data_IF_350009245489
#
_entry.id   IF_350009245489
#
_cell.length_a   1.000
_cell.length_b   1.000
_cell.length_c   1.000
_cell.angle_alpha   90.00
_cell.angle_beta   90.00
_cell.angle_gamma   90.00
#
_symmetry.space_group_name_H-M   'P 1'
#
loop_
_entity.id
_entity.type
_entity.pdbx_description
1 polymer ?
#
# COMPACT_ATOMS: atom_id res chain seq x y z
N UNK A 1 11.65 -6.62 21.76
CA UNK A 1 12.55 -6.53 21.27
C UNK A 1 13.70 -5.46 21.45
N UNK A 2 14.20 -4.76 20.13
CA UNK A 2 15.59 -4.05 20.39
C UNK A 2 14.85 -2.88 21.65
N UNK A 3 13.92 -2.81 21.78
CA UNK A 3 13.75 -1.88 23.16
C UNK A 3 12.92 -2.85 24.21
N UNK A 4 13.63 -4.05 24.28
CA UNK A 4 12.71 -5.28 25.73
C UNK A 4 11.17 -4.95 25.67
N UNK A 5 10.55 -3.97 25.17
CA UNK A 5 9.26 -3.78 25.47
C UNK A 5 7.93 -4.25 24.95
N UNK A 6 6.68 -4.26 25.28
CA UNK A 6 5.62 -4.82 25.12
C UNK A 6 5.08 -4.17 23.95
N UNK A 7 4.26 -4.85 22.67
CA UNK A 7 3.46 -3.78 22.17
C UNK A 7 2.74 -4.78 21.61
N UNK A 8 1.23 -3.97 21.02
CA UNK A 8 0.11 -4.32 20.94
C UNK A 8 -0.09 -3.97 19.20
N UNK A 9 -0.41 -5.19 18.52
CA UNK A 9 -0.22 -4.92 16.93
C UNK A 9 -1.68 -4.92 16.80
N UNK A 10 -1.81 -4.71 15.71
CA UNK A 10 -3.74 -4.37 15.13
C UNK A 10 -3.52 -4.45 13.60
N UNK A 11 -3.69 -4.89 12.30
CA UNK A 11 -4.43 -5.38 11.32
C UNK A 11 -5.12 -4.90 10.98
N UNK A 12 -5.54 -4.67 9.53
CA UNK A 12 -7.28 -4.76 9.08
C UNK A 12 -7.03 -5.10 7.23
N UNK A 13 -7.89 -5.68 7.24
CA UNK A 13 -7.77 -5.91 5.38
C UNK A 13 -9.26 -5.92 4.92
N UNK A 14 -9.67 -5.36 3.87
CA UNK A 14 -11.31 -5.67 3.38
C UNK A 14 -12.16 -5.43 4.73
N UNK A 15 -12.25 -6.36 5.08
CA UNK A 15 -13.47 -7.27 6.32
C UNK A 15 -13.31 -7.53 7.27
N UNK A 16 -11.38 -8.32 7.66
CA UNK A 16 -10.81 -8.83 8.54
C UNK A 16 -10.23 -7.49 9.21
N UNK A 17 -10.08 -8.13 10.59
CA UNK A 17 -9.18 -7.45 11.13
C UNK A 17 -8.38 -8.64 12.08
N UNK A 18 -7.48 -8.03 12.70
CA UNK A 18 -6.67 -8.88 13.42
C UNK A 18 -6.07 -8.14 14.57
N UNK A 19 -5.72 -9.01 15.74
CA UNK A 19 -5.12 -8.26 16.87
C UNK A 19 -4.41 -9.48 17.47
N UNK A 20 -2.99 -8.85 17.83
CA UNK A 20 -2.13 -9.63 19.22
C UNK A 20 -1.19 -8.95 19.71
N UNK A 21 -0.91 -9.65 20.79
CA UNK A 21 0.46 -8.85 21.82
C UNK A 21 1.68 -9.44 21.43
N UNK A 22 3.28 -8.98 20.75
CA UNK A 22 4.18 -9.53 21.17
C UNK A 22 4.89 -8.55 22.24
N UNK A 23 5.99 -9.76 23.19
CA UNK A 23 6.89 -9.60 23.92
C UNK A 23 7.69 -10.33 23.81
N UNK A 24 9.03 -10.21 23.38
CA UNK A 24 9.91 -11.25 23.15
C UNK A 24 10.67 -11.27 24.80
N UNK A 25 10.81 -10.44 25.61
CA UNK A 25 11.28 -11.32 27.10
C UNK A 25 9.84 -11.22 27.96
N UNK A 26 8.69 -11.72 27.54
CA UNK A 26 7.85 -11.82 28.37
C UNK A 26 8.66 -12.86 30.08
N UNK A 27 8.43 -12.30 30.63
CA UNK A 27 8.61 -13.18 31.79
C UNK A 27 8.48 -14.36 32.22
N UNK A 28 7.55 -14.75 31.70
CA UNK A 28 6.84 -16.13 32.38
C UNK A 28 7.21 -17.11 30.81
N UNK A 29 8.11 -17.15 30.28
CA UNK A 29 8.76 -17.40 28.83
C UNK A 29 8.22 -17.84 27.21
N UNK A 30 6.96 -17.00 27.65
CA UNK A 30 5.59 -16.83 26.57
C UNK A 30 5.97 -15.91 25.21
N UNK A 31 7.69 -15.99 25.61
CA UNK A 31 8.14 -14.86 24.46
C UNK A 31 8.09 -14.57 23.04
N UNK A 32 7.67 -13.71 21.90
CA UNK A 32 7.01 -13.62 21.10
C UNK A 32 7.45 -12.34 20.52
N UNK A 33 7.86 -12.65 18.90
CA UNK A 33 8.23 -11.07 17.87
C UNK A 33 6.88 -11.68 17.22
N UNK A 34 6.95 -10.67 16.59
CA UNK A 34 5.83 -9.99 15.30
C UNK A 34 6.63 -11.58 14.33
N UNK A 35 7.85 -11.97 13.83
CA UNK A 35 8.35 -13.03 12.97
C UNK A 35 8.27 -14.15 13.34
N UNK A 36 7.34 -14.37 14.38
CA UNK A 36 6.95 -15.75 15.08
C UNK A 36 5.16 -15.90 14.67
N UNK A 37 4.92 -14.79 13.72
CA UNK A 37 3.65 -15.00 13.49
C UNK A 37 4.24 -14.74 11.62
N UNK A 38 4.64 -13.65 11.08
CA UNK A 38 5.09 -13.63 9.78
C UNK A 38 6.62 -13.70 9.34
N UNK A 39 7.30 -14.55 9.14
CA UNK A 39 8.66 -15.09 9.06
C UNK A 39 9.39 -13.64 8.15
N UNK A 40 8.56 -13.53 7.34
CA UNK A 40 8.70 -12.65 5.93
C UNK A 40 7.73 -11.63 5.42
N UNK A 41 7.75 -10.75 5.27
CA UNK A 41 7.12 -9.70 4.89
C UNK A 41 6.49 -10.37 3.58
N UNK A 42 5.50 -9.63 2.80
CA UNK A 42 4.89 -9.79 1.40
C UNK A 42 5.79 -9.00 0.56
N UNK A 43 5.78 -9.80 -0.38
CA UNK A 43 6.66 -9.34 -1.21
C UNK A 43 6.51 -8.19 -2.22
N UNK A 44 7.09 -6.71 -2.46
CA UNK A 44 6.76 -5.71 -2.44
C UNK A 44 5.34 -5.65 -3.89
N UNK A 45 4.52 -4.68 -3.57
CA UNK A 45 3.22 -5.05 -4.60
C UNK A 45 2.35 -6.21 -4.40
N UNK A 46 2.46 -6.70 -3.89
CA UNK A 46 1.73 -8.34 -3.53
C UNK A 46 0.59 -8.43 -2.49
N UNK A 47 0.83 -7.62 -1.62
CA UNK A 47 -0.54 -6.99 -0.79
C UNK A 47 -1.03 -5.37 -1.37
N UNK A 48 -2.26 -5.30 -2.12
CA UNK A 48 -2.95 -4.16 -2.12
C UNK A 48 -3.00 -3.31 -0.98
N UNK A 49 -3.11 -2.02 -1.02
CA UNK A 49 -2.86 -1.16 -0.58
C UNK A 49 -4.64 -1.23 0.09
N UNK A 50 -4.83 -0.13 1.23
CA UNK A 50 -5.99 0.07 1.73
C UNK A 50 -6.57 0.49 0.66
N UNK A 51 -6.33 1.66 -0.04
CA UNK A 51 -7.17 2.27 -1.45
C UNK A 51 -7.87 1.54 -2.51
N UNK A 52 -6.65 0.24 -2.49
CA UNK A 52 -6.73 -0.80 -3.71
C UNK A 52 -7.98 -1.74 -3.20
N UNK A 53 -7.28 -2.58 -1.66
CA UNK A 53 -8.40 -3.53 -1.67
C UNK A 53 -9.22 -3.00 -0.80
N UNK A 54 -9.57 -1.67 -0.52
CA UNK A 54 -10.79 -1.18 0.08
C UNK A 54 -10.46 -1.70 1.61
N UNK A 55 -10.98 -0.76 2.80
CA UNK A 55 -11.37 -1.28 3.67
C UNK A 55 -12.47 -1.03 4.39
N UNK A 56 -13.56 -1.84 5.29
CA UNK A 56 -14.67 -0.78 6.16
C UNK A 56 -14.23 -0.23 7.42
N UNK A 57 -14.93 0.98 6.97
CA UNK A 57 -14.43 2.01 7.40
C UNK A 57 -14.53 1.89 9.45
N UNK A 58 -15.49 1.38 9.52
CA UNK A 58 -16.00 0.54 10.73
C UNK A 58 -15.10 -0.44 11.70
N UNK A 59 -14.24 -1.25 10.64
CA UNK A 59 -13.50 -2.18 11.33
C UNK A 59 -12.35 -1.33 11.85
N UNK A 60 -11.90 -0.22 11.73
CA UNK A 60 -10.92 0.54 12.50
C UNK A 60 -11.15 0.40 13.85
N UNK A 61 -12.63 1.42 13.99
CA UNK A 61 -12.63 1.01 15.39
C UNK A 61 -12.87 -0.01 16.34
N UNK A 62 -13.73 -1.59 15.39
CA UNK A 62 -13.45 -2.92 16.48
C UNK A 62 -12.22 -3.42 16.70
N UNK A 63 -10.91 -3.05 16.03
CA UNK A 63 -9.81 -3.36 16.02
C UNK A 63 -8.95 -2.44 16.99
N UNK A 64 -9.40 -1.39 17.31
CA UNK A 64 -8.44 -0.51 18.32
C UNK A 64 -9.23 -0.07 19.55
N UNK A 65 -10.11 -0.80 19.30
CA UNK A 65 -10.79 -1.18 20.71
C UNK A 65 -10.58 -2.42 21.52
N UNK A 66 -10.21 -3.44 20.63
CA UNK A 66 -9.74 -4.59 21.59
C UNK A 66 -8.34 -4.31 21.60
N UNK A 67 -7.60 -3.56 20.66
CA UNK A 67 -5.96 -3.03 21.03
C UNK A 67 -5.43 -2.23 22.76
N UNK A 68 -6.69 -1.16 22.33
CA UNK A 68 -7.04 -0.15 23.58
C UNK A 68 -6.93 -1.09 24.74
N UNK A 69 -7.67 -2.75 24.99
CA UNK A 69 -7.96 -3.37 26.18
C UNK A 69 -6.69 -4.36 26.20
N UNK A 70 -6.18 -4.67 25.44
CA UNK A 70 -4.45 -5.46 25.42
C UNK A 70 -3.77 -4.20 26.36
N UNK A 71 -3.45 -3.04 25.66
CA UNK A 71 -2.83 -2.36 26.49
C UNK A 71 -3.60 -1.86 27.88
N UNK A 72 -4.61 -2.25 28.27
CA UNK A 72 -4.81 -1.70 29.31
C UNK A 72 -4.66 -2.90 30.28
N UNK A 73 -4.80 -3.98 29.71
CA UNK A 73 -4.32 -5.47 30.64
C UNK A 73 -3.05 -5.42 30.48
N UNK A 74 -2.25 -4.90 29.55
CA UNK A 74 -0.12 -4.99 29.89
C UNK A 74 0.13 -4.02 30.99
N UNK A 75 -0.88 -2.78 30.81
CA UNK A 75 -0.14 -1.85 32.01
C UNK A 75 -0.59 -2.37 33.01
N UNK A 76 -1.79 -2.76 33.40
CA UNK A 76 -3.08 -3.02 34.75
C UNK A 76 -2.25 -4.16 35.65
N UNK A 77 -1.76 -5.18 34.45
CA UNK A 77 -1.84 -6.81 35.10
C UNK A 77 -3.09 -7.37 34.94
N UNK A 78 -4.35 -6.73 34.64
CA UNK A 78 -5.46 -7.06 34.85
C UNK A 78 -5.54 -8.39 33.58
N UNK A 79 -6.48 -9.34 34.23
CA UNK A 79 -6.93 -10.43 32.71
C UNK A 79 -5.56 -10.73 32.19
N UNK A 80 -5.80 -12.06 30.73
CA UNK A 80 -4.70 -12.33 29.88
C UNK A 80 -4.98 -11.69 28.51
N UNK A 81 -3.51 -11.08 28.46
CA UNK A 81 -3.53 -10.63 27.26
C UNK A 81 -3.68 -11.49 26.02
N UNK A 82 -3.51 -11.09 25.03
CA UNK A 82 -3.31 -11.63 24.19
C UNK A 82 -1.99 -11.98 23.15
N UNK A 83 -1.16 -12.31 24.50
CA UNK A 83 0.39 -12.91 24.09
C UNK A 83 0.31 -14.41 23.85
N UNK A 84 1.01 -14.60 22.82
CA UNK A 84 0.89 -15.92 22.16
C UNK A 84 -0.19 -16.73 21.40
N UNK A 85 -1.24 -15.55 21.49
CA UNK A 85 -2.33 -15.73 20.63
C UNK A 85 -2.94 -14.61 19.97
N UNK A 86 -3.61 -15.23 18.35
CA UNK A 86 -3.95 -14.15 17.55
C UNK A 86 -5.51 -14.34 17.58
N UNK A 87 -6.10 -12.91 17.70
CA UNK A 87 -7.67 -13.09 17.45
C UNK A 87 -7.77 -12.42 16.23
N UNK A 88 -8.83 -13.26 15.49
CA UNK A 88 -9.17 -12.88 13.87
C UNK A 88 -10.52 -12.65 14.07
N UNK A 89 -10.95 -11.08 13.62
CA UNK A 89 -12.27 -10.62 13.49
C UNK A 89 -12.85 -10.65 11.92
N UNK A 90 -14.20 -11.32 12.02
CA UNK A 90 -14.92 -10.82 10.88
C UNK A 90 -15.64 -10.40 10.47
N UNK A 91 -15.67 -9.14 10.35
CA UNK A 91 -16.78 -8.36 10.20
C UNK A 91 -18.14 -8.69 9.36
N UNK A 92 -18.12 -9.69 8.66
CA UNK A 92 -19.09 -10.04 7.52
C UNK A 92 -19.79 -10.86 8.21
N UNK A 93 -19.44 -12.17 9.11
CA UNK A 93 -20.06 -12.87 10.07
C UNK A 93 -20.22 -12.03 11.09
N UNK A 94 -19.32 -11.64 11.46
CA UNK A 94 -19.52 -10.47 13.15
C UNK A 94 -18.76 -11.52 13.52
N UNK A 95 -17.84 -12.29 13.61
CA UNK A 95 -16.94 -13.51 14.47
C UNK A 95 -15.67 -13.30 14.94
N UNK A 96 -15.33 -13.78 16.35
CA UNK A 96 -14.13 -13.21 16.71
C UNK A 96 -13.50 -15.22 16.85
N UNK A 97 -12.41 -15.17 16.51
CA UNK A 97 -11.92 -16.49 16.59
C UNK A 97 -10.13 -15.60 17.13
N UNK A 98 -10.14 -17.08 18.11
CA UNK A 98 -8.60 -16.76 18.53
C UNK A 98 -7.77 -18.12 18.22
N UNK A 99 -6.41 -17.90 17.52
CA UNK A 99 -5.36 -19.03 17.09
C UNK A 99 -4.43 -18.83 18.13
N UNK A 100 -3.99 -20.00 18.61
CA UNK A 100 -2.26 -19.97 19.54
C UNK A 100 -1.21 -19.89 18.18
N UNK A 101 -0.24 -19.00 18.69
CA UNK A 101 0.99 -18.46 18.13
C UNK A 101 2.32 -19.07 19.10
N UNK A 102 3.02 -19.66 18.16
CA UNK A 102 4.00 -20.36 19.20
C UNK A 102 5.21 -19.79 18.54
N UNK A 103 6.44 -19.47 19.55
CA UNK A 103 7.79 -18.85 18.82
C UNK A 103 8.77 -20.20 18.08
N UNK A 104 9.06 -20.14 17.25
CA UNK A 104 9.23 -20.59 16.23
C UNK A 104 10.99 -20.47 16.69
N UNK A 105 11.69 -21.80 16.93
CA UNK A 105 12.81 -21.76 17.22
C UNK A 105 14.19 -21.31 15.97
N UNK A 106 13.56 -21.61 14.54
CA UNK A 106 14.03 -20.76 13.42
C UNK A 106 13.91 -19.65 13.23
N UNK A 107 13.40 -19.22 13.66
CA UNK A 107 12.87 -17.35 13.62
C UNK A 107 14.29 -16.75 13.76
N UNK A 108 15.41 -16.15 13.24
CA UNK A 108 16.05 -15.45 13.28
C UNK A 108 15.85 -14.18 14.43
N UNK A 109 17.62 -13.98 15.49
CA UNK A 109 16.93 -13.12 16.78
C UNK A 109 17.66 -11.65 16.02
N UNK A 110 16.47 -11.02 15.51
CA UNK A 110 16.65 -9.38 15.48
C UNK A 110 17.65 -8.25 16.05
N UNK A 111 18.71 -8.43 15.33
CA UNK A 111 19.34 -7.67 15.28
C UNK A 111 19.60 -5.74 15.43
N UNK A 112 18.67 -5.70 14.40
CA UNK A 112 18.72 -3.72 14.12
C UNK A 112 17.43 -4.30 12.80
N UNK A 113 17.11 -2.75 12.88
CA UNK A 113 15.93 -2.55 11.75
C UNK A 113 16.87 -2.67 10.10
N UNK A 114 15.45 -3.23 9.05
CA UNK A 114 15.99 -3.48 7.95
C UNK A 114 16.06 -1.96 6.76
N UNK A 115 16.14 -1.68 6.35
CA UNK A 115 16.44 -0.97 5.05
C UNK A 115 15.09 -0.43 5.08
N UNK A 116 13.69 0.05 5.79
CA UNK A 116 12.45 0.07 5.46
C UNK A 116 12.23 1.14 4.04
N UNK A 117 13.30 2.10 3.86
CA UNK A 117 12.72 2.16 2.36
C UNK A 117 12.63 2.07 1.28
N UNK A 118 14.02 1.19 0.97
CA UNK A 118 14.15 -0.26 0.12
C UNK A 118 13.27 -0.93 0.58
N UNK A 119 12.65 -1.28 1.12
CA UNK A 119 11.50 -2.52 1.92
C UNK A 119 10.07 -1.89 1.46
N UNK A 120 9.93 -0.70 1.67
CA UNK A 120 8.49 -0.68 1.67
C UNK A 120 7.79 -0.29 0.11
N UNK A 121 9.12 -0.08 -1.23
CA UNK A 121 9.21 0.89 -2.39
C UNK A 121 8.58 2.12 -2.24
N UNK A 122 9.23 2.66 -0.94
CA UNK A 122 9.70 4.46 -1.17
C UNK A 122 9.89 4.65 -3.04
N UNK A 123 9.47 5.50 -3.47
CA UNK A 123 10.05 5.30 -4.92
C UNK A 123 10.80 5.48 -5.19
N UNK A 124 11.85 4.18 -5.81
CA UNK A 124 13.33 4.01 -5.78
C UNK A 124 14.06 4.71 -6.16
N UNK A 125 15.32 5.61 -6.08
CA UNK A 125 16.14 6.52 -6.25
C UNK A 125 16.01 6.60 -7.43
N UNK A 126 15.89 5.42 -8.34
CA UNK A 126 16.04 4.90 -9.77
C UNK A 126 15.02 5.86 -10.53
N UNK A 127 13.86 5.27 -9.57
CA UNK A 127 12.42 5.87 -9.84
C UNK A 127 11.73 7.63 -9.99
N UNK A 128 12.52 7.71 -8.64
CA UNK A 128 12.88 9.01 -8.58
C UNK A 128 13.28 10.06 -9.39
N UNK A 129 14.31 9.57 -9.62
CA UNK A 129 15.55 10.07 -10.81
C UNK A 129 15.06 10.23 -12.68
N UNK A 130 13.91 9.12 -12.59
CA UNK A 130 13.77 8.55 -14.00
C UNK A 130 12.55 10.09 -13.46
N UNK A 131 11.33 10.38 -12.65
CA UNK A 131 10.55 11.31 -12.87
C UNK A 131 10.87 12.56 -12.61
N UNK A 132 11.98 13.30 -12.13
CA UNK A 132 12.27 13.89 -12.15
C UNK A 132 12.65 15.07 -13.70
N UNK A 133 12.85 14.15 -14.21
CA UNK A 133 12.68 15.19 -15.52
C UNK A 133 11.62 14.84 -16.56
N UNK A 134 11.03 13.69 -16.19
CA UNK A 134 9.80 13.37 -16.94
C UNK A 134 8.23 13.62 -15.92
N UNK A 135 8.41 14.30 -15.29
CA UNK A 135 7.07 14.82 -14.80
C UNK A 135 5.88 15.99 -15.29
N UNK A 136 5.10 16.10 -15.68
CA UNK A 136 3.95 17.20 -15.65
C UNK A 136 2.87 17.44 -14.78
N UNK A 137 2.70 18.76 -14.79
CA UNK A 137 2.10 19.30 -13.99
C UNK A 137 -0.16 18.50 -14.68
N UNK A 138 -0.34 19.05 -13.50
CA UNK A 138 -2.26 18.84 -14.53
C UNK A 138 -2.51 20.35 -15.23
N UNK A 139 -1.94 21.41 -15.33
CA UNK A 139 -2.45 22.53 -15.90
C UNK A 139 -1.67 22.07 -16.91
N UNK A 140 -0.45 21.78 -17.47
CA UNK A 140 0.80 21.77 -18.40
C UNK A 140 -0.40 19.83 -19.48
N UNK A 141 -0.30 18.95 -18.31
CA UNK A 141 -1.09 17.87 -18.91
C UNK A 141 -2.67 18.61 -19.56
N UNK A 142 -2.85 19.30 -19.27
CA UNK A 142 -5.00 19.92 -19.97
C UNK A 142 -4.33 20.43 -21.31
N UNK A 143 -3.31 21.39 -21.34
CA UNK A 143 -2.26 22.76 -21.98
C UNK A 143 -2.07 21.26 -23.28
N UNK A 144 -1.67 20.12 -22.93
CA UNK A 144 -1.28 19.40 -23.86
C UNK A 144 -1.86 18.56 -24.46
N UNK A 145 -3.73 18.45 -23.94
CA UNK A 145 -4.66 17.79 -24.37
C UNK A 145 -5.37 18.83 -25.07
N UNK A 146 -5.77 20.21 -24.86
CA UNK A 146 -5.86 21.01 -25.70
C UNK A 146 -5.61 21.32 -26.39
N UNK A 147 -4.50 21.52 -27.09
CA UNK A 147 -3.30 22.24 -28.12
C UNK A 147 -2.99 20.98 -28.63
N UNK A 148 -4.13 19.74 -28.89
CA UNK A 148 -4.31 18.35 -29.56
C UNK A 148 -2.81 17.83 -29.64
N UNK A 149 -2.05 17.53 -28.85
CA UNK A 149 -0.75 17.15 -28.77
C UNK A 149 -0.85 15.63 -28.82
N UNK A 150 -0.56 14.69 -29.67
CA UNK A 150 -0.83 13.24 -29.12
C UNK A 150 -0.25 12.60 -27.82
N UNK A 151 -1.04 12.89 -26.85
CA UNK A 151 -1.16 12.22 -25.78
C UNK A 151 -1.57 10.73 -25.34
N UNK A 152 -1.29 9.80 -24.72
CA UNK A 152 -1.92 8.37 -24.70
C UNK A 152 -1.77 8.37 -22.64
N UNK A 153 -3.23 9.07 -22.43
CA UNK A 153 -3.65 8.94 -20.58
C UNK A 153 -3.90 7.75 -20.02
N UNK A 154 -2.57 7.26 -19.58
CA UNK A 154 -2.58 5.84 -18.84
C UNK A 154 -3.24 5.97 -17.28
N UNK A 155 -4.01 5.24 -16.77
CA UNK A 155 -4.92 4.98 -15.17
C UNK A 155 -3.88 3.53 -15.45
N UNK A 156 -2.50 3.59 -13.98
CA UNK A 156 -1.84 2.63 -13.54
C UNK A 156 -2.57 2.00 -12.35
N UNK A 157 -3.33 2.51 -11.92
CA UNK A 157 -4.62 2.01 -11.03
C UNK A 157 -5.40 0.63 -11.11
N UNK A 158 -5.90 -0.07 -9.85
CA UNK A 158 -6.30 -1.17 -10.29
C UNK A 158 -8.26 -0.93 -10.44
N UNK A 159 -8.87 -1.74 -11.27
CA UNK A 159 -9.76 -1.68 -11.82
C UNK A 159 -11.18 -1.16 -10.89
N UNK A 160 -11.05 -1.22 -9.27
CA UNK A 160 -11.78 -0.84 -7.91
C UNK A 160 -11.91 0.56 -8.00
N UNK A 161 -10.18 1.52 -8.33
CA UNK A 161 -10.23 2.45 -8.08
C UNK A 161 -10.99 3.32 -9.54
N UNK A 162 -10.29 2.75 -10.72
CA UNK A 162 -11.23 3.59 -12.09
C UNK A 162 -12.17 3.46 -12.28
N UNK A 163 -13.36 2.32 -11.60
CA UNK A 163 -15.10 2.61 -11.52
C UNK A 163 -15.34 3.48 -10.49
N UNK A 164 -14.62 3.89 -9.71
CA UNK A 164 -15.17 4.99 -9.03
C UNK A 164 -14.97 6.57 -9.57
N UNK A 165 -14.26 7.02 -10.24
CA UNK A 165 -13.56 7.92 -11.02
C UNK A 165 -12.33 8.24 -12.22
N UNK A 166 -12.13 8.59 -13.16
CA UNK A 166 -11.27 8.60 -13.95
C UNK A 166 -10.87 9.88 -15.13
N UNK A 167 -9.52 10.14 -15.22
CA UNK A 167 -9.91 10.89 -16.08
C UNK A 167 -10.06 10.57 -17.15
N UNK A 168 -11.07 12.06 -17.95
CA UNK A 168 -11.90 11.48 -19.70
C UNK A 168 -10.53 11.40 -20.21
N UNK A 169 -10.60 10.09 -21.15
CA UNK A 169 -10.24 9.80 -22.76
C UNK A 169 -8.92 9.14 -22.15
N UNK A 170 -8.70 8.74 -20.41
CA UNK A 170 -7.76 7.73 -19.92
C UNK A 170 -7.96 6.15 -20.43
N UNK A 171 -7.14 5.82 -20.58
CA UNK A 171 -6.86 3.92 -20.91
C UNK A 171 -6.25 3.22 -19.60
N UNK A 172 -7.22 2.62 -19.03
CA UNK A 172 -6.47 1.65 -17.85
C UNK A 172 -5.89 0.82 -18.01
N UNK A 173 -4.48 1.17 -17.50
CA UNK A 173 -3.64 -0.38 -17.75
C UNK A 173 -2.76 -0.34 -15.99
N UNK A 174 -3.37 -1.25 -15.47
CA UNK A 174 -2.97 -1.56 -14.47
C UNK A 174 -1.47 -1.62 -13.66
N UNK A 175 -0.59 -1.28 -13.62
CA UNK A 175 0.34 -1.31 -12.31
C UNK A 175 1.14 -2.86 -12.90
N UNK A 176 0.22 -3.60 -12.15
CA UNK A 176 0.61 -5.08 -11.86
C UNK A 176 0.98 -5.83 -13.38
N UNK A 177 -0.06 -5.03 -14.12
CA UNK A 177 0.78 -5.86 -15.78
C UNK A 177 1.66 -5.01 -16.54
N UNK A 178 1.83 -4.34 -16.33
CA UNK A 178 3.06 -3.59 -16.69
C UNK A 178 4.36 -3.64 -16.04
N UNK A 179 4.35 -3.86 -14.79
CA UNK A 179 5.41 -4.39 -13.83
C UNK A 179 5.55 -6.02 -14.44
N UNK A 180 4.43 -6.63 -15.10
CA UNK A 180 4.92 -8.45 -15.67
C UNK A 180 5.77 -8.48 -17.16
N UNK A 181 5.13 -7.10 -17.72
CA UNK A 181 5.69 -7.08 -19.17
C UNK A 181 3.87 -6.94 -20.21
N UNK A 182 2.82 -7.59 -19.59
CA UNK A 182 2.10 -7.88 -20.79
C UNK A 182 1.27 -6.16 -20.63
N UNK A 183 0.93 -5.76 -19.77
CA UNK A 183 0.77 -4.18 -20.61
C UNK A 183 1.42 -3.51 -21.26
N UNK A 184 2.57 -3.48 -21.60
CA UNK A 184 3.55 -3.04 -22.49
C UNK A 184 2.76 -2.79 -23.94
N UNK A 185 2.49 -3.86 -24.31
CA UNK A 185 1.72 -3.68 -25.75
C UNK A 185 0.61 -3.05 -25.71
N UNK A 186 0.17 -2.98 -24.82
CA UNK A 186 -1.09 -1.84 -24.73
C UNK A 186 -1.02 -0.44 -25.29
N UNK A 187 0.55 0.23 -24.59
CA UNK A 187 0.65 1.54 -24.43
C UNK A 187 0.97 1.75 -26.05
N UNK A 188 0.46 2.72 -26.22
CA UNK A 188 0.58 3.74 -27.53
C UNK A 188 1.81 3.76 -28.10
N UNK A 189 2.80 3.76 -29.08
CA UNK A 189 4.03 4.14 -29.51
C UNK A 189 4.30 4.97 -30.06
N UNK A 190 2.81 5.63 -31.02
CA UNK A 190 2.71 6.64 -31.69
C UNK A 190 2.45 8.11 -31.00
N UNK A 191 1.88 7.96 -29.96
CA UNK A 191 1.81 9.06 -28.62
C UNK A 191 2.66 9.53 -27.68
N UNK A 192 2.82 10.53 -26.68
CA UNK A 192 3.24 10.99 -25.42
C UNK A 192 2.39 9.92 -24.51
N UNK A 193 2.94 8.89 -23.95
CA UNK A 193 2.69 7.99 -22.94
C UNK A 193 2.25 8.85 -21.65
N UNK A 194 1.36 9.55 -20.74
CA UNK A 194 1.48 10.06 -19.24
C UNK A 194 0.80 9.01 -18.49
N UNK A 195 1.38 8.69 -17.58
CA UNK A 195 0.92 7.99 -16.67
C UNK A 195 0.30 8.38 -15.32
N UNK A 196 -0.57 8.06 -14.43
CA UNK A 196 -1.45 8.92 -13.93
C UNK A 196 -1.39 7.44 -12.50
N UNK A 197 -1.42 7.89 -11.13
CA UNK A 197 -2.30 6.90 -10.17
C UNK A 197 -2.93 7.72 -9.03
N UNK A 198 -3.33 7.66 -8.04
CA UNK A 198 -4.16 8.54 -7.17
C UNK A 198 -3.20 9.22 -6.67
N UNK A 199 -2.33 9.32 -6.14
CA UNK A 199 -0.73 10.37 -5.84
C UNK A 199 0.63 10.89 -6.55
N UNK A 200 0.59 9.84 -7.72
CA UNK A 200 1.97 10.29 -8.16
C UNK A 200 2.79 8.95 -8.11
N UNK A 201 2.61 8.24 -6.47
CA UNK A 201 4.04 6.92 -6.62
C UNK A 201 4.03 6.02 -7.20
N UNK A 202 2.73 5.68 -7.98
CA UNK A 202 2.67 4.40 -8.61
C UNK A 202 3.34 4.38 -10.00
N UNK A 203 2.55 5.98 -10.50
CA UNK A 203 2.94 6.00 -11.66
C UNK A 203 4.22 6.58 -12.27
N UNK A 204 5.14 6.74 -10.66
CA UNK A 204 6.64 7.26 -11.03
C UNK A 204 7.61 5.81 -11.52
N UNK A 205 6.75 4.91 -10.34
CA UNK A 205 7.64 3.75 -10.21
C UNK A 205 7.15 2.78 -12.16
N UNK A 206 5.87 3.06 -12.52
CA UNK A 206 5.52 2.69 -13.86
C UNK A 206 5.87 3.48 -14.92
N UNK A 207 6.39 4.45 -14.88
CA UNK A 207 7.09 5.27 -15.54
C UNK A 207 8.59 4.59 -16.04
N UNK A 208 9.16 4.53 -14.87
CA UNK A 208 10.69 3.50 -14.66
C UNK A 208 11.24 2.20 -15.48
N UNK A 209 9.57 1.48 -15.56
CA UNK A 209 9.82 0.26 -15.95
C UNK A 209 9.10 0.30 -17.99
N UNK A 210 8.43 1.82 -18.20
CA UNK A 210 8.23 1.96 -19.88
C UNK A 210 9.17 2.85 -20.28
N UNK A 211 9.84 3.39 -19.12
CA UNK A 211 11.53 3.76 -20.24
C UNK A 211 12.87 3.09 -20.18
N UNK A 212 12.60 2.20 -19.00
CA UNK A 212 13.58 0.73 -19.75
C UNK A 212 13.16 -0.17 -21.20
N UNK A 213 11.37 0.31 -20.97
CA UNK A 213 10.79 -0.69 -22.34
C UNK A 213 11.23 0.39 -24.07
N UNK A 214 11.94 1.25 -23.79
CA UNK A 214 11.81 1.86 -25.09
C UNK A 214 10.80 3.30 -24.93
N UNK A 215 10.36 3.48 -24.01
CA UNK A 215 9.14 4.48 -24.19
C UNK A 215 10.05 6.09 -23.60
N UNK A 216 11.25 6.49 -24.49
CA UNK A 216 11.53 7.54 -23.88
C UNK A 216 11.26 8.73 -23.26
N UNK A 217 10.12 9.43 -24.06
CA UNK A 217 9.18 11.13 -24.37
C UNK A 217 8.07 9.81 -23.49
N UNK A 218 8.21 8.99 -22.23
CA UNK A 218 6.94 9.04 -21.88
C UNK A 218 7.15 9.88 -20.23
N UNK A 219 5.96 10.45 -19.76
CA UNK A 219 5.90 11.31 -18.86
C UNK A 219 5.06 10.41 -17.76
N UNK A 220 5.05 11.63 -16.31
CA UNK A 220 3.56 11.06 -15.31
C UNK A 220 2.91 12.44 -14.49
N UNK A 221 2.24 11.84 -14.56
CA UNK A 221 1.01 13.28 -13.60
C UNK A 221 1.54 13.42 -12.37
N UNK A 222 2.57 14.60 -11.86
CA UNK A 222 2.12 14.99 -10.68
C UNK A 222 1.02 15.63 -9.77
N UNK A 223 1.59 14.41 -8.80
CA UNK A 223 -0.11 14.60 -7.64
C UNK A 223 -0.94 13.63 -7.91
N UNK A 224 -0.90 12.69 -9.11
CA UNK A 224 -1.80 12.08 -9.56
C UNK A 224 -2.91 12.48 -9.80
N UNK A 225 -4.11 11.62 -9.83
CA UNK A 225 -5.53 12.15 -10.12
C UNK A 225 -6.16 12.90 -9.12
N UNK A 226 -5.78 12.89 -7.84
CA UNK A 226 -5.66 13.78 -6.86
C UNK A 226 -5.53 15.48 -6.82
N UNK A 227 -4.31 15.16 -7.34
CA UNK A 227 -3.92 16.89 -8.05
C UNK A 227 -4.55 17.43 -9.07
N UNK A 228 -4.94 16.15 -10.13
CA UNK A 228 -5.79 16.86 -10.99
C UNK A 228 -7.07 17.24 -10.55
N UNK A 229 -7.80 16.65 -10.20
CA UNK A 229 -9.46 16.92 -9.37
C UNK A 229 -9.33 17.96 -8.85
N UNK A 230 -8.44 18.09 -7.95
CA UNK A 230 -8.36 19.66 -7.31
C UNK A 230 -8.40 21.12 -7.74
N UNK A 231 -7.28 21.04 -8.99
CA UNK A 231 -6.92 21.70 -9.75
C UNK A 231 -7.61 22.31 -11.14
N UNK A 232 -8.42 21.04 -11.27
CA UNK A 232 -9.23 20.95 -12.47
C UNK A 232 -10.57 20.53 -13.14
N UNK A 233 -10.94 19.56 -11.67
CA UNK A 233 -12.20 18.91 -11.75
C UNK A 233 -12.61 18.91 -10.51
N UNK A 234 -12.84 20.16 -9.64
CA UNK A 234 -13.42 19.99 -7.90
C UNK A 234 -14.34 19.03 -7.60
N UNK A 235 -15.78 18.80 -8.38
CA UNK A 235 -16.34 18.11 -8.47
C UNK A 235 -16.36 16.63 -8.88
N UNK A 236 -15.23 16.24 -9.13
CA UNK A 236 -15.02 14.74 -9.35
C UNK A 236 -14.58 14.08 -7.71
N UNK A 237 -15.74 12.59 -8.06
CA UNK A 237 -15.71 12.05 -6.46
C UNK A 237 -14.07 11.38 -6.09
N UNK A 238 -13.94 11.62 -4.99
CA UNK A 238 -12.48 11.35 -4.69
C UNK A 238 -12.95 10.22 -3.62
N UNK A 239 -11.74 9.49 -3.59
CA UNK A 239 -12.18 8.05 -2.07
C UNK A 239 -10.93 7.82 -1.13
#
# INVERSE_FOLDING_TARGET
>A
MLTHKPYVWGSIYRFSGQVSVFWEDAPDGRGLNYRDLYPEPPAPGTVPSCAEGGVLGILCASVASVMGTEAIKLITGIGEPLLGRLMIYDALDMTYRTIGIRKDPATPTITGLIDYDAFCGVVSDDAAAAAADATVTPLELRDMIDSGKPVALIDVREPAEWAINHIEGAELIPKSTLDTGAGLARVPQDRIAVLYCKTGIRSAEALLALKQAGFADALHLQGGIVAWARQLEPDMVMY
#
